data_IF_869659946590
#
_entry.id   IF_869659946590
#
_cell.length_a   1.000
_cell.length_b   1.000
_cell.length_c   1.000
_cell.angle_alpha   90.00
_cell.angle_beta   90.00
_cell.angle_gamma   90.00
#
_symmetry.space_group_name_H-M   'P 1'
#
loop_
_entity.id
_entity.type
_entity.pdbx_description
1 polymer ?
#
# COMPACT_ATOMS: atom_id res chain seq x y z
N UNK A 1 -16.24 -15.20 -13.16
CA UNK A 1 -15.41 -15.61 -14.07
C UNK A 1 -14.39 -15.72 -13.03
N UNK A 2 -14.03 -17.25 -12.73
CA UNK A 2 -13.25 -17.61 -11.56
C UNK A 2 -11.77 -18.27 -12.43
N UNK A 3 -10.35 -17.14 -12.12
CA UNK A 3 -9.36 -17.35 -12.26
C UNK A 3 -8.88 -17.99 -10.91
N UNK A 4 -9.12 -19.39 -10.93
CA UNK A 4 -8.11 -20.31 -10.14
C UNK A 4 -6.94 -20.11 -10.73
N UNK A 5 -5.77 -19.06 -10.20
CA UNK A 5 -4.41 -19.22 -10.59
C UNK A 5 -3.89 -20.24 -9.57
N UNK A 6 -3.48 -21.34 -10.15
CA UNK A 6 -3.02 -22.33 -8.85
C UNK A 6 -1.69 -21.90 -8.06
N UNK A 7 -1.18 -20.65 -8.28
CA UNK A 7 -0.61 -19.88 -7.29
C UNK A 7 -0.92 -19.49 -5.99
N UNK A 8 -2.26 -19.81 -5.88
CA UNK A 8 -2.94 -19.14 -4.83
C UNK A 8 -2.80 -20.28 -3.74
N UNK A 9 -2.52 -21.32 -4.08
CA UNK A 9 -3.10 -22.80 -2.69
C UNK A 9 -1.76 -23.02 -2.12
N UNK A 10 -0.32 -22.58 -2.60
CA UNK A 10 1.18 -22.45 -1.85
C UNK A 10 1.08 -21.06 -1.33
N UNK A 11 0.27 -20.23 -1.45
CA UNK A 11 0.53 -18.57 -1.00
C UNK A 11 -0.18 -18.82 0.29
N UNK A 12 -1.42 -19.82 0.18
CA UNK A 12 -2.43 -20.01 1.76
C UNK A 12 -1.52 -20.33 2.64
N UNK A 13 -0.75 -21.49 2.76
CA UNK A 13 0.52 -21.59 3.47
C UNK A 13 1.71 -20.50 4.41
N UNK A 14 1.58 -19.70 3.28
CA UNK A 14 2.66 -18.49 3.72
C UNK A 14 1.77 -17.36 5.09
N UNK A 15 0.54 -17.42 5.28
CA UNK A 15 -0.52 -16.34 5.83
C UNK A 15 0.45 -16.74 7.13
N UNK A 16 0.81 -15.05 7.13
CA UNK A 16 1.36 -15.08 8.85
C UNK A 16 0.33 -14.91 10.19
N UNK A 17 0.54 -15.67 11.05
CA UNK A 17 -0.73 -15.67 11.65
C UNK A 17 -0.11 -13.85 12.76
N UNK A 18 -1.49 -13.46 13.24
CA UNK A 18 -1.29 -11.74 13.67
C UNK A 18 -1.10 -10.73 12.70
N UNK A 19 -0.87 -10.90 11.52
CA UNK A 19 -0.75 -9.47 10.68
C UNK A 19 -2.10 -8.38 10.59
N UNK A 20 -1.36 -7.49 11.04
CA UNK A 20 -2.04 -6.48 10.79
C UNK A 20 -0.91 -5.07 10.48
N UNK A 21 -1.26 -4.89 8.65
CA UNK A 21 -0.56 -3.87 8.31
C UNK A 21 -1.41 -2.53 7.68
N UNK A 22 -0.84 -1.65 7.79
CA UNK A 22 -1.78 -0.17 7.27
C UNK A 22 -0.76 0.41 5.78
N UNK A 23 -1.33 0.06 5.02
CA UNK A 23 -0.60 0.96 3.71
C UNK A 23 -1.39 2.02 3.29
N UNK A 24 -0.49 3.28 3.16
CA UNK A 24 -0.84 4.90 2.46
C UNK A 24 -0.32 4.86 0.99
N UNK A 25 -0.81 4.75 -0.33
CA UNK A 25 -0.50 5.20 -0.90
C UNK A 25 -1.44 6.22 -1.55
N UNK A 26 -0.06 7.70 -1.59
CA UNK A 26 -0.53 9.06 -2.24
C UNK A 26 -0.07 9.82 -3.17
N UNK A 27 -0.24 10.80 -3.73
CA UNK A 27 -0.23 11.20 -4.88
C UNK A 27 -0.93 12.27 -5.78
N UNK A 28 -0.90 13.01 -6.72
CA UNK A 28 -1.58 13.58 -7.21
C UNK A 28 -2.82 13.19 -8.02
N UNK A 29 -3.68 13.69 -8.20
CA UNK A 29 -4.71 12.92 -9.30
C UNK A 29 -4.29 12.92 -10.83
N UNK A 30 -4.49 11.33 -11.10
CA UNK A 30 -4.11 10.96 -12.19
C UNK A 30 -2.94 10.07 -11.90
N UNK A 31 -1.85 9.99 -10.77
CA UNK A 31 -0.79 9.39 -10.56
C UNK A 31 -0.85 7.85 -10.49
N UNK A 32 -2.50 7.37 -10.66
CA UNK A 32 -2.65 5.73 -10.59
C UNK A 32 -2.62 5.21 -9.12
N UNK A 33 -2.90 6.06 -8.03
CA UNK A 33 -3.01 5.78 -6.98
C UNK A 33 -4.28 4.44 -6.70
N UNK A 34 -5.24 4.84 -7.06
CA UNK A 34 -6.27 4.14 -7.23
C UNK A 34 -6.12 3.01 -7.63
N UNK A 35 -5.75 2.57 -8.88
CA UNK A 35 -5.20 1.48 -9.44
C UNK A 35 -4.43 0.42 -8.47
N UNK A 36 -3.21 1.00 -8.29
CA UNK A 36 -2.27 0.41 -7.34
C UNK A 36 -2.72 -0.06 -6.01
N UNK A 37 -3.62 1.10 -5.45
CA UNK A 37 -4.43 0.41 -4.17
C UNK A 37 -5.01 -1.37 -4.53
N UNK A 38 -5.84 -0.82 -5.24
CA UNK A 38 -6.62 -1.93 -5.96
C UNK A 38 -6.54 -3.23 -6.11
N UNK A 39 -4.58 -3.20 -6.71
CA UNK A 39 -4.19 -4.64 -7.42
C UNK A 39 -3.31 -4.62 -5.82
N UNK A 40 -2.74 -3.87 -4.87
CA UNK A 40 -2.35 -4.98 -3.69
C UNK A 40 -3.58 -4.92 -2.83
N UNK A 41 -4.55 -4.62 -2.80
CA UNK A 41 -6.32 -4.91 -1.76
C UNK A 41 -6.25 -6.19 -2.73
N UNK A 42 -6.17 -7.02 -3.88
CA UNK A 42 -6.98 -8.15 -4.97
C UNK A 42 -5.52 -8.94 -4.62
N UNK A 43 -4.19 -8.67 -4.48
CA UNK A 43 -3.22 -9.44 -3.99
C UNK A 43 -3.47 -10.10 -2.85
N UNK A 44 -3.80 -9.55 -1.77
CA UNK A 44 -3.81 -9.85 -0.20
C UNK A 44 -5.09 -10.66 0.10
N UNK A 45 -6.07 -10.35 -0.67
CA UNK A 45 -7.55 -10.80 -0.59
C UNK A 45 -7.42 -12.46 -1.36
N UNK A 46 -6.29 -12.63 -2.56
CA UNK A 46 -6.39 -13.91 -3.07
C UNK A 46 -5.43 -14.34 -1.88
N UNK A 47 -4.61 -13.83 -1.25
CA UNK A 47 -3.79 -14.54 0.00
C UNK A 47 -4.39 -15.06 1.01
N UNK A 48 -5.49 -14.94 1.31
CA UNK A 48 -6.76 -15.37 1.97
C UNK A 48 -7.05 -13.78 3.72
N UNK A 49 -6.56 -12.83 3.39
CA UNK A 49 -6.24 -12.08 4.48
C UNK A 49 -8.14 -11.28 4.15
N UNK A 50 -8.09 -10.56 5.55
CA UNK A 50 -8.94 -9.47 5.00
C UNK A 50 -8.67 -8.16 5.01
N UNK A 51 -8.92 -7.28 3.99
CA UNK A 51 -8.24 -6.19 3.40
C UNK A 51 -10.04 -4.85 3.59
N UNK A 52 -9.38 -3.81 4.06
CA UNK A 52 -10.14 -2.55 4.27
C UNK A 52 -9.63 -1.96 3.30
N UNK A 53 -9.90 -1.08 1.86
CA UNK A 53 -9.68 0.37 1.19
C UNK A 53 -10.18 1.06 1.05
N UNK A 54 -9.70 2.52 1.96
CA UNK A 54 -10.11 3.60 2.40
C UNK A 54 -9.41 4.55 1.22
N UNK A 55 -10.62 5.04 0.47
CA UNK A 55 -10.36 6.19 -0.27
C UNK A 55 -10.47 7.58 -0.17
N UNK A 56 -9.53 8.67 -0.24
CA UNK A 56 -9.75 10.15 -0.08
C UNK A 56 -9.65 10.28 -1.05
N UNK A 57 -10.46 11.21 -1.84
CA UNK A 57 -10.19 11.96 -3.44
C UNK A 57 -10.74 13.97 -2.49
N UNK A 58 -10.30 14.34 -1.37
CA UNK A 58 -10.55 16.11 -1.41
C UNK A 58 -11.10 16.94 -2.32
N UNK A 59 -9.99 16.50 -3.72
CA UNK A 59 -9.73 17.23 -4.87
C UNK A 59 -10.34 16.88 -6.48
N UNK A 60 -11.37 17.21 -7.35
CA UNK A 60 -11.41 15.92 -8.27
C UNK A 60 -10.77 17.19 -8.98
N UNK A 61 -9.87 18.48 -9.03
CA UNK A 61 -9.29 19.31 -9.80
C UNK A 61 -7.89 18.74 -10.04
N UNK A 62 -7.37 18.71 -11.07
CA UNK A 62 -6.08 18.45 -11.57
C UNK A 62 -4.60 18.57 -11.02
N UNK A 63 -4.27 17.73 -10.44
CA UNK A 63 -2.95 17.52 -9.42
C UNK A 63 -3.47 18.33 -7.49
N UNK A 64 -4.62 17.88 -7.20
CA UNK A 64 -4.82 17.51 -5.64
C UNK A 64 -4.22 16.62 -5.42
N UNK A 65 -4.31 16.90 -4.10
CA UNK A 65 -3.51 15.28 -3.50
C UNK A 65 -4.66 14.01 -3.29
N UNK A 66 -4.29 13.23 -3.87
CA UNK A 66 -5.39 11.93 -3.25
C UNK A 66 -4.59 10.60 -3.11
N UNK A 67 -5.08 10.12 -1.71
CA UNK A 67 -4.81 9.19 -1.33
C UNK A 67 -5.61 7.99 -1.21
N UNK A 68 -5.21 6.27 -1.25
CA UNK A 68 -6.08 5.32 -0.67
C UNK A 68 -5.10 4.73 1.11
N UNK A 69 -5.55 4.35 1.77
CA UNK A 69 -5.12 3.73 2.77
C UNK A 69 -5.46 1.87 2.50
N UNK A 70 -4.89 1.04 2.59
CA UNK A 70 -5.11 0.35 2.84
C UNK A 70 -4.85 -0.80 4.05
N UNK A 71 -5.95 -1.43 5.00
CA UNK A 71 -5.41 -2.28 5.82
C UNK A 71 -5.53 -3.40 5.69
N UNK A 72 -4.72 -4.26 5.91
CA UNK A 72 -4.52 -5.61 5.87
C UNK A 72 -4.56 -6.21 7.38
N UNK A 73 -5.43 -7.23 7.31
CA UNK A 73 -5.23 -7.74 8.73
C UNK A 73 -5.62 -9.62 8.56
N UNK A 74 -5.26 -10.77 9.21
CA UNK A 74 -5.70 -11.69 9.36
C UNK A 74 -7.02 -11.95 10.22
N UNK A 75 -7.69 -10.47 10.78
CA UNK A 75 -8.81 -10.79 11.32
C UNK A 75 -9.66 -9.89 10.41
N UNK A 76 -11.30 -9.73 11.07
CA UNK A 76 -12.12 -8.78 9.63
C UNK A 76 -11.80 -7.33 10.24
N UNK A 77 -11.59 -6.77 9.17
CA UNK A 77 -11.56 -5.04 9.33
C UNK A 77 -12.63 -4.26 8.94
N UNK A 78 -13.25 -3.57 10.05
CA UNK A 78 -14.40 -2.76 9.24
C UNK A 78 -13.73 -1.01 8.98
N UNK A 79 -12.93 -0.90 9.67
CA UNK A 79 -12.13 0.82 9.58
C UNK A 79 -10.76 0.65 9.10
N UNK A 80 -10.09 2.01 8.57
CA UNK A 80 -8.94 2.38 8.74
C UNK A 80 -8.41 2.63 9.53
N UNK A 81 -6.92 2.78 9.90
CA UNK A 81 -6.15 3.40 10.72
C UNK A 81 -5.51 4.44 10.40
N UNK A 82 -5.21 5.78 11.26
CA UNK A 82 -4.73 7.10 11.03
C UNK A 82 -3.02 6.85 10.88
N UNK A 83 -2.59 5.64 11.69
CA UNK A 83 -1.22 5.09 11.60
C UNK A 83 -0.82 4.54 10.53
N UNK A 84 0.51 4.60 9.23
CA UNK A 84 0.71 3.79 8.36
C UNK A 84 2.49 2.82 8.98
N UNK A 85 2.58 1.59 8.34
CA UNK A 85 3.17 1.26 8.26
C UNK A 85 4.37 1.21 6.99
N UNK A 86 3.83 1.57 5.88
CA UNK A 86 4.19 1.91 4.87
C UNK A 86 3.40 2.34 4.07
N UNK A 87 4.53 4.10 3.53
CA UNK A 87 3.64 4.87 2.82
C UNK A 87 4.43 5.19 1.30
N UNK A 88 3.47 4.71 0.49
CA UNK A 88 3.99 4.73 -0.82
C UNK A 88 3.73 6.18 -2.13
N UNK A 89 4.48 7.08 -1.63
CA UNK A 89 4.80 8.34 -2.28
C UNK A 89 4.84 8.19 -3.33
N UNK A 90 4.13 8.93 -4.71
CA UNK A 90 4.29 8.97 -5.52
C UNK A 90 4.46 10.65 -5.76
N UNK A 91 4.44 11.87 -4.60
CA UNK A 91 4.98 12.79 -4.98
C UNK A 91 5.37 13.44 -3.89
N UNK A 92 5.88 14.39 -3.32
CA UNK A 92 6.50 15.17 -2.22
C UNK A 92 5.30 15.28 -1.42
N UNK A 93 4.39 16.24 -2.14
CA UNK A 93 3.52 16.17 -0.56
C UNK A 93 2.92 15.36 -0.15
N UNK A 94 2.95 14.04 -0.67
CA UNK A 94 2.38 13.04 0.50
C UNK A 94 3.61 12.35 1.22
N UNK A 95 4.87 13.00 1.53
CA UNK A 95 5.42 12.49 2.25
C UNK A 95 5.43 13.85 3.31
N UNK A 96 5.05 14.60 2.99
CA UNK A 96 5.27 15.70 3.70
C UNK A 96 3.96 15.66 4.42
N UNK A 97 2.84 15.10 4.25
CA UNK A 97 1.66 15.04 4.97
C UNK A 97 1.50 14.33 5.67
N UNK A 98 1.66 13.41 5.11
CA UNK A 98 1.44 11.76 6.35
C UNK A 98 3.29 11.41 6.79
N UNK A 99 4.33 11.73 6.86
CA UNK A 99 5.65 11.16 7.63
C UNK A 99 5.15 11.30 9.29
N UNK A 100 4.66 12.45 9.38
CA UNK A 100 3.77 12.15 10.71
C UNK A 100 3.38 11.18 11.51
N UNK A 101 2.80 10.41 10.24
CA UNK A 101 1.65 9.67 10.84
C UNK A 101 2.70 7.92 10.60
N UNK A 102 3.64 7.90 10.30
CA UNK A 102 4.40 6.96 9.85
C UNK A 102 4.33 6.07 11.55
N UNK A 103 4.24 5.14 11.28
CA UNK A 103 4.37 3.80 12.48
C UNK A 103 6.30 3.79 13.04
N UNK A 104 6.39 3.36 13.98
CA UNK A 104 7.42 3.25 14.16
C UNK A 104 8.41 2.09 13.75
N UNK A 105 9.50 2.26 13.43
CA UNK A 105 9.88 1.30 12.54
C UNK A 105 9.23 1.24 11.05
N UNK A 106 8.21 2.10 10.64
CA UNK A 106 7.42 1.73 9.59
C UNK A 106 8.33 2.57 8.11
N UNK A 107 8.14 2.32 6.37
CA UNK A 107 8.94 2.61 5.75
C UNK A 107 8.46 3.60 4.66
N UNK A 108 9.09 4.76 4.33
CA UNK A 108 8.15 5.64 3.02
C UNK A 108 8.85 5.30 1.67
N UNK A 109 8.27 4.79 0.77
CA UNK A 109 8.74 4.83 -0.77
C UNK A 109 8.77 6.02 -1.10
N UNK A 110 9.95 6.72 -1.25
CA UNK A 110 9.74 7.73 -2.60
C UNK A 110 9.59 7.69 -3.70
N UNK A 111 8.15 7.87 -4.73
CA UNK A 111 8.27 7.31 -6.16
C UNK A 111 9.19 8.74 -6.68
N UNK A 112 9.89 9.79 -6.62
CA UNK A 112 10.84 10.23 -6.97
C UNK A 112 12.14 9.32 -7.08
N UNK A 113 12.43 8.72 -5.77
CA UNK A 113 13.69 7.91 -6.18
C UNK A 113 13.10 6.73 -7.37
N UNK A 114 12.65 6.42 -7.60
CA UNK A 114 11.80 5.33 -8.78
C UNK A 114 12.74 4.66 -9.57
N UNK A 115 13.20 6.50 -9.73
CA UNK A 115 14.23 6.37 -11.68
C UNK A 115 15.35 5.47 -10.95
N UNK A 116 16.05 5.78 -9.98
CA UNK A 116 16.83 5.12 -8.94
C UNK A 116 16.90 3.52 -8.69
N UNK A 117 15.69 3.39 -8.57
CA UNK A 117 14.70 1.52 -8.18
C UNK A 117 16.38 0.86 -8.68
N UNK A 118 16.22 0.88 -10.22
CA UNK A 118 16.98 0.34 -11.33
C UNK A 118 18.76 0.29 -10.66
N UNK A 119 18.80 1.40 -10.21
CA UNK A 119 20.23 1.78 -10.26
C UNK A 119 20.68 1.44 -8.44
N UNK A 120 19.72 1.83 -7.45
CA UNK A 120 20.02 1.65 -6.26
C UNK A 120 19.24 0.74 -5.27
N UNK A 121 19.71 -0.58 -5.66
CA UNK A 121 18.62 -1.61 -5.33
C UNK A 121 18.79 -1.61 -3.51
N UNK A 122 19.57 -0.88 -2.86
CA UNK A 122 19.70 -0.64 -1.13
C UNK A 122 18.35 -1.11 -1.00
N UNK A 123 17.36 -0.49 -1.20
CA UNK A 123 15.39 -0.74 -0.66
C UNK A 123 15.07 -1.69 -0.60
N UNK A 124 14.78 -2.23 -1.67
CA UNK A 124 14.69 -3.43 -2.46
C UNK A 124 14.97 -4.66 -1.80
N UNK A 125 16.57 -4.12 -2.04
CA UNK A 125 16.73 -5.57 -0.84
C UNK A 125 16.85 -5.98 0.28
N UNK A 126 16.51 -5.11 1.04
CA UNK A 126 16.38 -4.93 2.57
C UNK A 126 14.68 -5.64 2.71
N UNK A 127 13.86 -5.13 1.71
CA UNK A 127 12.26 -5.90 1.64
C UNK A 127 12.13 -7.04 1.61
N UNK A 128 13.23 -7.96 0.84
CA UNK A 128 13.01 -9.26 0.11
C UNK A 128 14.56 -10.24 0.97
N UNK A 129 15.28 -9.55 2.27
CA UNK A 129 16.48 -10.83 2.65
C UNK A 129 15.40 -10.63 4.32
#
# INVERSE_FOLDING_TARGET
>A
MEYKLCFCDKLKDIKLENMEKTILIGGKAGQGTAVTSHLIAKIFCHLGYYVFNYRDYPSLITGGHNFNVISISDKPISSHKNKFDIILALDQKTIDLHKKNLNKGGIIFDGKGLKPIFGNNVLIGKLFK
#
